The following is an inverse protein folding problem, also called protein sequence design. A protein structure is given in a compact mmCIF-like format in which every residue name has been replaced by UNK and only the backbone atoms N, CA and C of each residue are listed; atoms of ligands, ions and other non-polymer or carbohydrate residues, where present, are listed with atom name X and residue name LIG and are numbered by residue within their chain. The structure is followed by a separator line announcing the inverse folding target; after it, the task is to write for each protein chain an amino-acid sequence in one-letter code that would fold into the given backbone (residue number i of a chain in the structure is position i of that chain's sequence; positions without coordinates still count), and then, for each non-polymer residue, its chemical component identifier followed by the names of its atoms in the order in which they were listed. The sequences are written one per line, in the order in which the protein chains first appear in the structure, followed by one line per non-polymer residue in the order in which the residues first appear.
data_IF_069982385897
#
_entry.id   IF_069982385897
#
_cell.length_a   1.000
_cell.length_b   1.000
_cell.length_c   1.000
_cell.angle_alpha   90.00
_cell.angle_beta   90.00
_cell.angle_gamma   90.00
#
_symmetry.space_group_name_H-M   'P 1'
#
loop_
_entity.id
_entity.type
_entity.pdbx_description
1 polymer ?
#
# COMPACT_ATOMS: atom_id res chain seq x y z
N UNK A 1 -15.35 -33.52 -46.81
CA UNK A 1 -14.19 -32.59 -47.38
C UNK A 1 -15.45 -31.12 -47.40
N UNK A 2 -15.22 -30.88 -46.16
CA UNK A 2 -15.87 -29.76 -46.26
C UNK A 2 -14.53 -28.62 -45.43
N UNK A 3 -13.43 -27.37 -45.81
CA UNK A 3 -12.76 -26.61 -44.84
C UNK A 3 -13.96 -25.72 -44.59
N UNK A 4 -13.87 -25.37 -43.50
CA UNK A 4 -14.88 -24.32 -42.70
C UNK A 4 -13.75 -22.92 -42.53
N UNK A 5 -14.29 -22.34 -43.28
CA UNK A 5 -13.22 -20.69 -43.45
C UNK A 5 -13.90 -19.91 -42.13
N UNK A 6 -13.01 -19.73 -40.81
CA UNK A 6 -13.28 -19.03 -40.08
C UNK A 6 -13.53 -17.30 -40.48
N UNK A 7 -14.43 -17.05 -40.92
CA UNK A 7 -14.59 -15.65 -40.89
C UNK A 7 -14.35 -14.20 -40.14
N UNK A 8 -13.54 -13.62 -40.35
CA UNK A 8 -12.70 -12.26 -39.67
C UNK A 8 -14.33 -11.40 -39.55
N UNK A 9 -15.13 -11.07 -38.84
CA UNK A 9 -15.72 -10.60 -38.57
C UNK A 9 -15.21 -8.84 -38.54
N UNK A 10 -14.95 -8.04 -39.79
CA UNK A 10 -14.46 -6.87 -39.73
C UNK A 10 -14.70 -6.01 -38.78
N UNK A 11 -14.32 -5.63 -37.91
CA UNK A 11 -14.54 -4.52 -36.54
C UNK A 11 -15.13 -2.85 -37.04
N UNK A 12 -15.57 -3.03 -38.61
CA UNK A 12 -16.23 -1.70 -39.08
C UNK A 12 -17.72 -1.19 -38.92
N UNK A 13 -18.26 -2.13 -38.82
CA UNK A 13 -20.18 -2.61 -38.42
C UNK A 13 -19.91 -1.83 -37.70
N UNK A 14 -19.70 -1.42 -36.42
CA UNK A 14 -19.99 -0.58 -34.74
C UNK A 14 -19.36 0.78 -34.88
N UNK A 15 -18.58 1.14 -35.73
CA UNK A 15 -18.20 2.64 -35.57
C UNK A 15 -17.04 2.30 -33.83
N UNK A 16 -16.47 1.30 -33.49
CA UNK A 16 -16.01 1.25 -32.22
C UNK A 16 -14.12 1.24 -33.44
N UNK A 17 -13.25 2.34 -32.40
CA UNK A 17 -11.94 2.93 -33.07
C UNK A 17 -11.29 1.77 -32.62
N UNK A 18 -10.35 1.93 -33.68
CA UNK A 18 -8.97 0.52 -33.03
C UNK A 18 -8.84 0.63 -31.88
N UNK A 19 -8.60 1.83 -31.11
CA UNK A 19 -8.02 2.44 -29.79
C UNK A 19 -8.71 2.04 -28.69
N UNK A 20 -10.33 2.16 -29.00
CA UNK A 20 -11.52 1.44 -28.45
C UNK A 20 -11.45 0.11 -27.95
N UNK A 21 -11.37 -0.69 -29.25
CA UNK A 21 -10.90 -1.72 -29.64
C UNK A 21 -9.93 -2.31 -28.27
N UNK A 22 -8.23 -1.59 -28.42
CA UNK A 22 -7.30 -2.26 -27.87
C UNK A 22 -7.46 -1.26 -26.48
N UNK A 23 -7.98 -0.53 -25.84
CA UNK A 23 -8.67 -0.31 -24.75
C UNK A 23 -9.34 -1.19 -24.16
N UNK A 24 -10.40 -1.44 -24.93
CA UNK A 24 -11.18 -3.08 -24.30
C UNK A 24 -10.55 -4.07 -24.13
N UNK A 25 -9.58 -4.48 -24.75
CA UNK A 25 -8.34 -5.60 -24.18
C UNK A 25 -7.27 -5.53 -23.48
N UNK A 26 -7.24 -4.40 -22.99
CA UNK A 26 -6.62 -3.89 -21.99
C UNK A 26 -6.99 -3.70 -20.48
N UNK A 27 -8.25 -3.57 -20.21
CA UNK A 27 -9.59 -3.73 -19.22
C UNK A 27 -9.21 -4.84 -18.77
N UNK A 28 -8.53 -4.60 -16.72
CA UNK A 28 -8.25 -5.80 -15.86
C UNK A 28 -9.67 -5.81 -15.29
N UNK A 29 -9.51 -7.12 -15.46
CA UNK A 29 -10.75 -7.74 -14.68
C UNK A 29 -10.37 -7.43 -13.04
N UNK A 30 -11.64 -7.15 -12.30
CA UNK A 30 -11.29 -6.60 -11.33
C UNK A 30 -12.89 -8.15 -10.83
N UNK A 31 -11.89 -8.62 -9.33
CA UNK A 31 -12.90 -9.25 -8.78
C UNK A 31 -13.16 -8.85 -7.30
N UNK A 32 -14.25 -9.07 -6.47
CA UNK A 32 -14.60 -8.50 -5.06
C UNK A 32 -13.79 -9.59 -4.19
N UNK A 33 -13.14 -9.59 -2.98
CA UNK A 33 -12.22 -10.39 -2.53
C UNK A 33 -13.06 -10.24 -0.98
N UNK A 34 -13.06 -11.21 -0.27
CA UNK A 34 -12.84 -11.38 1.39
C UNK A 34 -11.93 -12.30 1.86
N UNK A 35 -11.01 -11.92 2.50
CA UNK A 35 -9.70 -12.63 3.34
C UNK A 35 -10.06 -12.81 4.74
N UNK A 36 -9.68 -13.58 5.30
CA UNK A 36 -9.70 -14.04 6.96
C UNK A 36 -8.30 -13.78 7.66
N UNK A 37 -8.27 -12.68 8.62
CA UNK A 37 -7.07 -12.30 9.18
C UNK A 37 -7.21 -12.35 10.78
N UNK A 38 -6.87 -13.38 11.73
CA UNK A 38 -6.74 -13.49 13.14
C UNK A 38 -8.20 -13.33 13.47
N UNK A 39 -9.05 -14.63 12.64
CA UNK A 39 -10.65 -14.34 12.42
C UNK A 39 -11.65 -13.01 12.27
N UNK A 40 -10.71 -11.89 11.51
CA UNK A 40 -11.57 -11.12 11.36
C UNK A 40 -11.71 -11.56 9.94
N UNK A 41 -12.61 -10.39 9.11
CA UNK A 41 -13.11 -10.33 7.67
C UNK A 41 -12.16 -8.73 7.50
N UNK A 42 -10.89 -8.97 6.26
CA UNK A 42 -10.85 -8.27 5.29
C UNK A 42 -11.39 -7.79 4.28
N UNK A 43 -11.54 -6.93 3.47
CA UNK A 43 -11.76 -6.32 2.06
C UNK A 43 -10.99 -6.22 1.26
N UNK A 44 -11.05 -6.85 0.16
CA UNK A 44 -9.85 -6.60 -1.19
C UNK A 44 -10.31 -6.33 -2.54
N UNK A 45 -9.69 -6.11 -3.29
CA UNK A 45 -10.13 -5.97 -4.92
C UNK A 45 -9.16 -6.77 -5.56
N UNK A 46 -9.37 -7.55 -6.39
CA UNK A 46 -7.73 -8.57 -6.65
C UNK A 46 -8.16 -7.89 -8.52
N UNK A 47 -6.96 -7.29 -9.36
CA UNK A 47 -6.72 -6.90 -10.20
C UNK A 47 -6.45 -7.72 -11.30
N UNK A 48 -6.38 -8.52 -12.38
CA UNK A 48 -6.44 -9.32 -13.10
C UNK A 48 -6.02 -9.07 -14.40
N UNK A 49 -4.39 -9.08 -14.93
CA UNK A 49 -4.32 -8.93 -16.19
C UNK A 49 -5.54 -9.79 -17.03
N UNK A 50 -5.14 -9.43 -18.60
CA UNK A 50 -6.15 -10.15 -19.55
C UNK A 50 -5.12 -11.04 -20.41
N UNK A 51 -3.93 -11.83 -19.54
CA UNK A 51 -3.74 -12.46 -19.77
C UNK A 51 -3.97 -14.46 -19.49
N UNK A 52 -3.21 -14.93 -19.98
CA UNK A 52 -4.11 -16.31 -20.36
C UNK A 52 -3.70 -17.47 -19.50
N UNK A 53 -2.70 -17.04 -18.41
CA UNK A 53 -2.11 -17.95 -17.82
C UNK A 53 -1.77 -17.46 -16.36
N UNK A 54 -1.33 -18.19 -15.13
CA UNK A 54 -0.91 -17.75 -13.90
C UNK A 54 0.15 -16.38 -14.26
N UNK A 55 -0.43 -15.26 -13.37
CA UNK A 55 -0.06 -13.85 -13.15
C UNK A 55 0.70 -13.86 -11.81
N UNK A 56 2.25 -13.30 -12.27
CA UNK A 56 2.49 -12.81 -10.94
C UNK A 56 2.24 -11.34 -10.12
N UNK A 57 1.91 -11.31 -9.09
CA UNK A 57 1.00 -10.24 -8.12
C UNK A 57 1.73 -9.77 -7.33
N UNK A 58 1.26 -8.40 -6.89
CA UNK A 58 1.73 -7.43 -5.96
C UNK A 58 0.49 -7.39 -5.42
N UNK A 59 0.78 -7.41 -3.73
CA UNK A 59 -0.12 -7.44 -2.59
C UNK A 59 -0.06 -5.37 -2.26
N UNK A 60 -1.19 -5.17 -2.55
CA UNK A 60 -0.90 -3.54 -2.22
C UNK A 60 -1.80 -3.18 -1.08
N UNK A 61 -0.59 -2.33 0.28
CA UNK A 61 -0.59 -2.25 1.26
C UNK A 61 -0.85 -0.75 1.53
N UNK A 62 -2.27 -0.10 2.03
CA UNK A 62 -1.95 1.58 1.97
C UNK A 62 -1.55 1.75 3.75
N UNK A 63 -1.30 3.01 3.79
CA UNK A 63 -0.98 3.89 4.82
C UNK A 63 -1.88 3.98 5.77
N UNK A 64 -1.68 4.45 6.97
CA UNK A 64 -2.88 4.81 8.13
C UNK A 64 -3.36 5.91 7.37
N UNK A 65 -4.88 5.45 7.94
CA UNK A 65 -6.12 6.56 8.08
C UNK A 65 -5.88 6.93 6.22
N UNK A 66 -5.79 5.61 5.35
CA UNK A 66 -6.19 5.42 4.20
C UNK A 66 -7.00 4.04 3.89
N UNK A 67 -7.18 3.84 2.58
CA UNK A 67 -7.74 2.70 1.97
C UNK A 67 -7.63 2.35 0.48
N UNK A 68 -7.67 0.93 -0.01
CA UNK A 68 -7.40 0.56 -0.82
C UNK A 68 -8.02 0.89 -2.34
N UNK A 69 -9.19 2.25 -2.11
CA UNK A 69 -9.51 2.41 -3.31
C UNK A 69 -8.22 3.62 -3.88
N UNK A 70 -7.57 4.28 -2.94
CA UNK A 70 -6.33 5.29 -3.21
C UNK A 70 -5.50 4.60 -4.51
N UNK A 71 -5.11 3.31 -4.52
CA UNK A 71 -4.34 2.60 -5.06
C UNK A 71 -4.64 1.86 -6.58
N UNK A 72 -6.25 2.31 -7.18
CA UNK A 72 -6.30 1.54 -8.51
C UNK A 72 -6.29 2.26 -9.68
N UNK A 73 -5.71 3.10 -9.35
CA UNK A 73 -5.01 3.60 -10.77
C UNK A 73 -3.89 2.81 -11.06
N UNK A 74 -3.35 2.58 -9.83
CA UNK A 74 -1.79 1.70 -9.66
C UNK A 74 -2.09 0.35 -10.01
N UNK A 75 -3.12 -0.14 -9.81
CA UNK A 75 -3.56 -1.73 -9.94
C UNK A 75 -4.20 -1.99 -11.24
N UNK A 76 -4.87 -0.97 -12.13
CA UNK A 76 -4.91 -0.79 -13.08
C UNK A 76 -4.00 -1.24 -14.07
N UNK A 77 -2.99 0.28 -14.14
CA UNK A 77 -1.47 0.02 -15.01
C UNK A 77 -0.69 -1.19 -14.55
N UNK A 78 -0.61 -1.85 -13.39
CA UNK A 78 0.07 -3.15 -13.14
C UNK A 78 -0.37 -3.92 -13.98
N UNK A 79 -1.71 -4.35 -13.83
CA UNK A 79 -2.54 -5.47 -14.93
C UNK A 79 -2.39 -4.84 -16.33
N UNK A 80 -2.94 -3.83 -16.20
CA UNK A 80 -2.09 -3.64 -18.30
C UNK A 80 -1.08 -3.84 -18.28
N UNK A 81 0.06 -3.86 -17.73
CA UNK A 81 1.36 -4.06 -18.03
C UNK A 81 1.57 -5.68 -17.37
N UNK A 82 0.58 -6.68 -17.37
CA UNK A 82 0.78 -8.02 -17.26
C UNK A 82 1.27 -8.76 -15.30
N UNK A 83 1.02 -8.06 -14.38
CA UNK A 83 0.74 -8.02 -12.99
C UNK A 83 -0.27 -7.36 -12.55
N UNK A 84 -0.96 -8.98 -12.25
CA UNK A 84 -2.03 -9.17 -11.00
C UNK A 84 -1.52 -7.62 -9.83
N UNK A 85 -2.81 -7.18 -9.25
CA UNK A 85 -2.41 -6.52 -7.87
C UNK A 85 -3.86 -7.11 -6.68
N UNK A 86 -3.42 -7.43 -5.70
CA UNK A 86 -4.81 -7.06 -4.65
C UNK A 86 -4.52 -6.51 -3.66
N UNK A 87 -5.57 -5.44 -3.70
CA UNK A 87 -5.77 -4.16 -3.43
C UNK A 87 -6.14 -4.81 -1.47
N UNK A 88 -5.95 -4.32 -0.71
CA UNK A 88 -6.34 -4.99 0.22
C UNK A 88 -7.02 -3.45 1.57
N UNK A 89 -7.92 -3.21 2.24
CA UNK A 89 -7.82 -2.84 3.42
C UNK A 89 -7.70 -3.48 4.62
N UNK A 90 -6.69 -2.64 5.17
CA UNK A 90 -5.80 -3.36 6.58
C UNK A 90 -6.77 -3.39 7.62
N UNK A 91 -6.61 -4.40 8.56
CA UNK A 91 -7.06 -4.37 9.88
C UNK A 91 -8.11 -2.99 9.95
N UNK A 92 -8.87 -2.73 10.72
CA UNK A 92 -9.67 -1.22 10.96
C UNK A 92 -9.92 0.31 10.27
N UNK A 93 -9.57 -0.93 8.65
CA UNK A 93 -9.88 0.48 7.49
C UNK A 93 -10.48 0.02 6.87
N UNK A 94 -11.06 1.28 5.98
CA UNK A 94 -11.89 0.93 5.19
C UNK A 94 -12.98 0.06 5.04
N UNK A 95 -13.26 -0.73 4.43
CA UNK A 95 -14.30 -1.81 4.84
C UNK A 95 -14.08 -3.34 5.38
N UNK A 96 -12.78 -3.30 5.87
CA UNK A 96 -11.96 -4.37 6.79
C UNK A 96 -12.35 -4.06 7.91
N UNK A 97 -13.05 -5.33 8.80
CA UNK A 97 -13.23 -5.66 10.61
C UNK A 97 -11.97 -5.06 11.09
N UNK A 98 -12.08 -5.15 12.94
CA UNK A 98 -10.93 -4.44 13.74
C UNK A 98 -11.17 -3.22 14.07
N UNK A 99 -10.29 -2.92 15.11
CA UNK A 99 -10.58 -1.52 15.77
C UNK A 99 -10.70 -0.60 14.75
N UNK A 100 -11.53 0.70 14.82
CA UNK A 100 -11.46 1.61 13.94
C UNK A 100 -9.85 2.41 13.92
N UNK A 101 -9.11 2.76 12.60
CA UNK A 101 -7.72 3.20 12.37
C UNK A 101 -6.63 2.87 13.96
N UNK A 102 -6.70 1.52 14.20
CA UNK A 102 -5.59 1.15 14.54
C UNK A 102 -4.69 0.58 13.80
N UNK A 103 -3.70 1.15 14.03
CA UNK A 103 -2.21 0.31 13.37
C UNK A 103 -1.49 -0.30 14.38
N UNK A 104 -1.34 -1.76 14.23
CA UNK A 104 -1.17 -2.68 15.05
C UNK A 104 -0.20 -3.52 13.89
N UNK A 105 1.24 -3.58 13.92
CA UNK A 105 2.08 -3.98 13.23
C UNK A 105 1.93 -5.75 13.25
N UNK A 106 1.29 -6.25 14.32
CA UNK A 106 1.59 -7.88 14.71
C UNK A 106 -0.45 -8.49 13.67
N UNK A 107 -0.93 -7.11 13.48
CA UNK A 107 -2.41 -7.60 12.85
C UNK A 107 -1.98 -7.13 11.20
N UNK A 108 -1.23 -5.93 10.99
CA UNK A 108 -1.22 -5.95 9.64
C UNK A 108 -0.08 -6.75 8.86
N UNK A 109 0.92 -7.40 9.88
CA UNK A 109 1.77 -8.01 9.14
C UNK A 109 0.69 -9.94 8.91
N UNK A 110 -0.24 -9.37 9.88
CA UNK A 110 -0.84 -11.05 9.74
C UNK A 110 -1.96 -10.83 8.08
N UNK A 111 -1.83 -9.21 8.11
CA UNK A 111 -3.27 -8.68 7.09
C UNK A 111 -2.79 -9.30 5.46
N UNK A 112 -1.09 -9.03 5.79
CA UNK A 112 -0.05 -9.36 4.24
C UNK A 112 -0.51 -11.35 4.30
N UNK A 113 -0.11 -12.16 5.47
CA UNK A 113 0.26 -13.17 5.60
C UNK A 113 -1.31 -13.99 5.05
N UNK A 114 -2.21 -13.32 5.27
CA UNK A 114 -3.40 -13.80 4.85
C UNK A 114 -3.84 -13.52 3.15
N UNK A 115 -2.94 -12.12 2.92
CA UNK A 115 -2.86 -11.73 0.97
C UNK A 115 -2.26 -13.07 0.21
N UNK A 116 -1.45 -13.23 1.19
CA UNK A 116 -0.23 -14.55 0.42
C UNK A 116 -1.15 -15.99 0.40
N UNK A 117 -2.21 -16.13 1.63
CA UNK A 117 -3.07 -17.21 1.90
C UNK A 117 -3.79 -17.90 0.86
N UNK A 118 -4.74 -16.77 0.64
CA UNK A 118 -5.53 -16.26 -0.41
C UNK A 118 -5.06 -16.22 -1.82
N UNK A 119 -4.00 -15.58 -2.18
CA UNK A 119 -3.27 -15.49 -3.40
C UNK A 119 -2.53 -17.33 -3.95
N UNK A 120 -2.24 -18.07 -2.71
CA UNK A 120 -1.72 -19.28 -2.74
C UNK A 120 -2.66 -20.44 -3.81
N UNK A 121 -4.30 -19.79 -3.03
CA UNK A 121 -5.15 -20.78 -3.79
C UNK A 121 -6.14 -20.40 -4.92
N UNK A 122 -5.27 -19.31 -6.13
CA UNK A 122 -5.98 -18.38 -6.91
C UNK A 122 -5.53 -19.37 -7.75
N UNK A 123 -6.75 -19.51 -8.77
CA UNK A 123 -5.94 -20.19 -10.25
C UNK A 123 -5.44 -19.60 -11.36
N UNK A 124 -5.80 -17.72 -10.87
CA UNK A 124 -5.40 -16.83 -12.06
C UNK A 124 -3.60 -16.44 -11.60
N UNK A 125 -3.37 -17.05 -10.92
CA UNK A 125 -2.02 -16.12 -9.70
C UNK A 125 -0.97 -17.19 -9.82
N UNK A 126 0.42 -17.17 -10.06
CA UNK A 126 1.20 -17.92 -9.97
C UNK A 126 1.95 -17.39 -8.60
N UNK A 127 1.80 -17.98 -7.72
CA UNK A 127 2.11 -18.64 -6.32
C UNK A 127 3.36 -18.21 -5.52
N UNK A 128 4.48 -18.18 -6.69
CA UNK A 128 5.55 -18.58 -7.07
C UNK A 128 6.45 -17.32 -7.02
N UNK A 129 5.49 -16.36 -7.28
CA UNK A 129 6.04 -14.99 -7.76
C UNK A 129 4.61 -13.57 -7.58
N UNK A 130 4.58 -14.00 -5.75
CA UNK A 130 4.04 -12.88 -4.86
C UNK A 130 5.22 -11.78 -4.65
N UNK A 131 4.93 -10.46 -4.71
CA UNK A 131 5.66 -9.59 -3.95
C UNK A 131 4.44 -8.81 -3.28
N UNK A 132 5.00 -7.24 -2.54
CA UNK A 132 4.17 -6.71 -1.88
C UNK A 132 4.79 -5.17 -2.30
N UNK A 133 3.52 -4.14 -2.27
CA UNK A 133 3.97 -2.91 -2.37
C UNK A 133 2.86 -2.13 -1.28
N UNK A 134 4.04 -1.28 -0.46
CA UNK A 134 2.97 -0.33 0.82
C UNK A 134 3.77 0.62 0.89
N UNK A 135 2.71 1.81 1.40
CA UNK A 135 2.84 2.89 1.89
C UNK A 135 2.98 3.54 3.28
N UNK A 136 3.95 3.95 3.77
CA UNK A 136 4.25 4.53 4.87
C UNK A 136 4.41 3.15 6.52
N UNK A 137 2.65 2.83 6.94
CA UNK A 137 2.38 2.16 7.48
C UNK A 137 2.27 0.46 7.23
N UNK A 138 1.58 0.57 5.71
CA UNK A 138 1.70 -0.21 4.90
C UNK A 138 3.04 -0.97 4.25
N UNK A 139 4.21 0.11 3.92
CA UNK A 139 5.40 -0.23 3.63
C UNK A 139 6.06 -0.92 5.29
N UNK A 140 5.89 -0.07 6.18
CA UNK A 140 5.76 -1.18 8.03
C UNK A 140 5.79 -2.69 7.14
N UNK A 141 4.69 -2.45 7.08
CA UNK A 141 4.18 -4.08 7.37
C UNK A 141 4.49 -5.05 5.95
N UNK A 142 4.69 -4.66 4.95
CA UNK A 142 5.58 -5.77 4.07
C UNK A 142 7.15 -6.07 4.37
N UNK A 143 7.55 -4.88 5.07
CA UNK A 143 8.82 -5.12 5.43
C UNK A 143 9.20 -6.12 6.68
N UNK A 144 8.36 -5.99 7.34
CA UNK A 144 8.16 -6.75 8.58
C UNK A 144 7.33 -8.03 8.19
N UNK A 145 6.56 -8.33 7.62
CA UNK A 145 6.25 -9.73 6.56
C UNK A 145 7.58 -10.47 5.99
N UNK A 146 8.08 -9.38 4.91
CA UNK A 146 9.36 -10.70 4.44
C UNK A 146 10.70 -10.34 5.30
N UNK A 147 10.75 -10.52 6.48
CA UNK A 147 11.79 -10.63 7.55
C UNK A 147 10.83 -11.91 8.31
N UNK A 148 9.53 -12.64 8.10
CA UNK A 148 9.28 -14.04 8.78
C UNK A 148 8.70 -14.62 7.53
N UNK A 149 8.36 -14.16 6.12
CA UNK A 149 7.48 -14.96 5.25
C UNK A 149 8.20 -14.88 3.98
N UNK A 150 9.26 -16.08 3.49
CA UNK A 150 9.81 -16.60 2.50
C UNK A 150 9.22 -16.62 1.71
N UNK A 151 7.49 -16.31 1.47
CA UNK A 151 6.87 -16.73 0.07
C UNK A 151 7.02 -15.14 -0.63
N UNK A 152 7.47 -14.14 0.10
CA UNK A 152 7.45 -12.98 -0.66
C UNK A 152 8.19 -12.77 -1.56
N UNK A 153 8.26 -12.18 -2.97
CA UNK A 153 9.55 -12.30 -3.84
C UNK A 153 10.24 -10.97 -4.37
N UNK A 154 9.29 -10.04 -3.84
CA UNK A 154 9.80 -8.66 -4.03
C UNK A 154 9.60 -7.64 -3.76
N UNK A 155 9.69 -6.54 -3.19
CA UNK A 155 9.29 -5.25 -1.88
C UNK A 155 9.52 -4.14 -2.78
N UNK A 156 8.18 -3.29 -2.75
CA UNK A 156 8.61 -1.71 -3.14
C UNK A 156 7.77 -1.13 -1.85
N UNK A 157 8.61 -0.10 -1.19
CA UNK A 157 8.36 0.37 0.10
C UNK A 157 8.78 1.94 -0.51
N UNK A 158 6.98 2.65 -0.73
CA UNK A 158 7.05 3.78 -1.02
C UNK A 158 6.65 5.03 0.49
N UNK A 159 7.43 5.53 0.65
CA UNK A 159 7.80 6.48 1.85
C UNK A 159 7.59 6.04 3.45
N UNK A 160 7.87 4.46 3.88
CA UNK A 160 7.89 4.27 4.69
C UNK A 160 8.17 3.92 6.22
N UNK A 161 7.29 3.98 7.05
CA UNK A 161 7.59 3.94 8.44
C UNK A 161 8.47 3.38 9.14
N UNK A 162 9.67 3.82 9.18
CA UNK A 162 10.49 2.30 9.39
C UNK A 162 11.55 2.50 10.84
N UNK A 163 10.72 3.83 11.19
CA UNK A 163 11.56 4.63 12.82
C UNK A 163 10.91 5.96 13.05
N UNK A 164 10.88 6.29 14.57
CA UNK A 164 10.45 7.52 14.78
C UNK A 164 11.11 8.62 14.36
N UNK A 165 10.83 9.20 12.95
CA UNK A 165 11.58 10.84 12.71
C UNK A 165 10.96 11.69 12.94
N UNK A 166 9.70 11.50 13.90
CA UNK A 166 9.18 13.07 14.19
C UNK A 166 9.97 13.40 15.06
N UNK A 167 10.46 14.83 15.08
CA UNK A 167 10.91 15.74 16.02
C UNK A 167 10.27 15.80 17.33
N UNK A 168 11.80 16.16 18.31
CA UNK A 168 11.41 15.79 19.55
C UNK A 168 10.17 16.41 20.61
N UNK A 169 9.93 17.41 19.58
CA UNK A 169 8.70 17.90 20.79
C UNK A 169 7.10 16.97 20.56
N UNK A 170 7.46 17.06 19.33
CA UNK A 170 6.69 16.50 18.46
C UNK A 170 5.91 14.71 18.77
N UNK A 171 7.47 14.13 19.03
CA UNK A 171 7.55 12.93 19.45
C UNK A 171 7.17 12.83 20.92
N UNK A 172 7.68 13.60 21.48
CA UNK A 172 7.49 13.79 22.95
C UNK A 172 5.77 14.07 23.64
N UNK A 173 4.94 14.63 22.65
CA UNK A 173 3.95 15.01 22.77
C UNK A 173 3.39 13.90 22.56
N UNK A 174 3.07 13.15 21.50
CA UNK A 174 2.70 11.94 20.81
C UNK A 174 2.60 10.55 21.49
N UNK A 175 4.18 10.84 23.11
CA UNK A 175 4.15 9.73 23.81
C UNK A 175 3.62 10.35 24.95
N UNK A 176 3.05 11.40 24.98
CA UNK A 176 2.14 12.23 26.13
C UNK A 176 0.88 11.35 25.97
N UNK A 177 0.38 11.56 24.45
CA UNK A 177 -1.11 10.89 24.13
C UNK A 177 -1.08 9.69 24.61
N UNK A 178 -0.15 8.69 24.04
CA UNK A 178 -0.09 6.97 24.33
C UNK A 178 -0.14 6.70 25.77
N UNK A 179 0.65 7.38 26.68
CA UNK A 179 0.49 7.49 27.88
C UNK A 179 -0.83 7.84 28.61
N UNK A 180 -1.46 8.89 28.27
CA UNK A 180 -2.32 9.27 28.78
C UNK A 180 -4.20 8.06 28.06
N UNK A 181 -4.00 8.02 26.97
CA UNK A 181 -4.44 6.54 26.31
C UNK A 181 -4.71 5.63 26.92
N UNK A 182 -3.56 4.96 27.32
CA UNK A 182 -2.99 3.71 28.07
C UNK A 182 -3.91 3.94 29.75
N UNK A 183 -3.97 5.12 30.34
CA UNK A 183 -4.33 5.74 31.07
C UNK A 183 -6.10 5.28 31.21
N UNK A 184 -6.53 6.26 30.11
CA UNK A 184 -7.99 6.24 29.99
C UNK A 184 -8.56 4.56 29.67
N UNK A 185 -7.55 3.72 28.84
CA UNK A 185 -8.18 2.70 28.28
C UNK A 185 -8.55 1.32 29.65
N UNK A 186 -7.20 1.58 30.53
CA UNK A 186 -7.55 0.84 31.81
C UNK A 186 -8.34 0.77 32.44
N UNK A 187 -9.06 2.30 32.56
CA UNK A 187 -10.54 2.69 33.69
C UNK A 187 -11.77 2.34 32.87
N UNK A 188 -11.77 2.55 31.51
CA UNK A 188 -13.02 2.74 30.29
C UNK A 188 -12.89 1.75 29.52
N UNK A 189 -12.36 0.72 29.65
CA UNK A 189 -12.19 0.14 28.21
C UNK A 189 -11.93 1.04 26.97
N UNK A 190 -11.74 2.30 26.93
CA UNK A 190 -11.85 3.30 25.61
C UNK A 190 -10.29 3.95 25.45
N UNK A 191 -10.25 3.76 24.01
CA UNK A 191 -9.40 4.91 23.68
C UNK A 191 -9.42 5.88 23.51
N UNK A 192 -8.40 7.02 24.06
CA UNK A 192 -7.85 8.20 23.85
C UNK A 192 -8.09 8.77 22.20
N UNK A 193 -9.33 9.41 21.56
CA UNK A 193 -9.70 9.77 20.44
C UNK A 193 -8.93 11.59 20.16
N UNK A 194 -8.44 11.46 19.41
CA UNK A 194 -7.87 12.75 19.39
C UNK A 194 -7.99 13.23 17.76
N UNK A 195 -8.34 14.43 17.50
CA UNK A 195 -8.31 15.41 16.49
C UNK A 195 -7.01 15.98 15.54
N UNK A 196 -6.34 14.90 15.28
CA UNK A 196 -4.57 15.09 14.66
C UNK A 196 -4.70 16.17 13.66
N UNK A 197 -6.05 16.03 12.77
CA UNK A 197 -6.02 16.88 11.49
C UNK A 197 -5.83 18.53 11.97
N UNK A 198 -6.26 18.58 13.24
CA UNK A 198 -6.90 19.84 13.43
C UNK A 198 -5.64 20.16 14.54
N UNK A 199 -4.97 19.39 15.53
CA UNK A 199 -3.99 19.75 15.99
C UNK A 199 -2.60 20.09 15.37
N UNK A 200 -1.80 19.49 14.25
CA UNK A 200 -1.33 19.47 13.26
C UNK A 200 -1.26 20.76 12.67
N UNK A 201 -2.14 21.53 12.26
CA UNK A 201 -1.74 22.75 11.31
C UNK A 201 -2.33 22.23 10.09
N UNK A 202 -3.30 21.13 9.84
CA UNK A 202 -2.89 20.06 8.56
C UNK A 202 -1.98 18.58 8.59
N UNK A 203 -2.59 17.44 7.86
CA UNK A 203 -1.27 16.94 7.51
C UNK A 203 -1.10 17.03 6.24
N UNK A 204 0.22 17.63 5.89
CA UNK A 204 0.97 17.54 4.76
C UNK A 204 1.30 16.66 3.75
N UNK A 205 0.51 15.83 3.12
CA UNK A 205 0.74 14.60 2.74
C UNK A 205 1.09 14.84 0.97
N UNK A 206 0.73 15.86 0.27
CA UNK A 206 1.44 16.00 -0.66
C UNK A 206 2.01 16.91 -1.33
N UNK A 207 2.98 17.32 -2.09
CA UNK A 207 3.49 18.60 -2.40
C UNK A 207 2.65 19.30 -3.36
N UNK A 208 1.70 18.92 -3.81
CA UNK A 208 0.38 19.38 -4.85
C UNK A 208 -0.38 20.20 -3.98
N UNK A 209 -0.58 21.47 -4.32
CA UNK A 209 -1.32 22.46 -2.97
C UNK A 209 -3.13 21.66 -2.92
N UNK A 210 -3.36 21.63 -4.41
CA UNK A 210 -4.72 21.16 -4.91
C UNK A 210 -4.78 19.69 -3.98
N UNK A 211 -4.37 19.21 -4.62
CA UNK A 211 -4.13 17.54 -3.66
C UNK A 211 -4.05 17.79 -2.39
N UNK A 212 -3.05 18.39 -1.81
CA UNK A 212 -2.99 18.46 -0.15
C UNK A 212 -4.06 18.58 0.04
N UNK A 213 -4.62 19.70 -0.07
CA UNK A 213 -5.82 20.47 -0.09
C UNK A 213 -7.54 19.59 -0.56
N UNK A 214 -7.46 18.17 -1.22
CA UNK A 214 -8.44 17.39 -1.36
C UNK A 214 -8.28 16.02 -0.55
N UNK A 215 -6.91 15.99 -0.03
CA UNK A 215 -7.08 15.07 0.94
C UNK A 215 -7.24 15.15 2.58
N UNK A 216 -6.91 16.53 2.47
CA UNK A 216 -7.34 17.37 3.66
C UNK A 216 -8.94 17.42 4.10
N UNK A 217 -9.30 17.48 2.86
CA UNK A 217 -11.29 17.26 2.68
C UNK A 217 -12.06 15.91 2.79
N UNK A 218 -11.26 15.11 2.19
CA UNK A 218 -11.86 14.04 1.91
C UNK A 218 -12.75 13.31 2.78
N UNK A 219 -13.65 13.03 3.56
CA UNK A 219 -14.54 13.02 4.34
C UNK A 219 -14.04 11.53 5.21
N UNK A 220 -13.24 10.41 4.78
CA UNK A 220 -12.58 8.65 5.01
C UNK A 220 -11.66 9.33 5.67
N UNK A 221 -10.75 10.30 5.08
CA UNK A 221 -9.12 10.88 5.92
C UNK A 221 -9.78 11.10 6.74
N UNK A 222 -10.80 12.64 6.92
CA UNK A 222 -10.57 13.34 8.17
C UNK A 222 -11.69 12.32 9.17
N UNK A 223 -12.13 11.35 9.09
CA UNK A 223 -12.82 10.63 9.94
C UNK A 223 -11.66 9.85 10.86
N UNK A 224 -10.86 9.31 9.70
CA UNK A 224 -9.65 8.87 10.54
C UNK A 224 -8.71 10.14 10.84
N UNK A 225 -8.22 11.22 10.87
CA UNK A 225 -7.40 11.62 11.64
C UNK A 225 -8.49 12.22 12.42
N UNK A 226 -9.08 13.21 12.41
CA UNK A 226 -10.45 13.69 13.46
C UNK A 226 -10.30 12.77 14.98
N UNK A 227 -10.41 11.55 14.48
CA UNK A 227 -10.62 10.40 15.58
C UNK A 227 -9.47 9.08 15.92
N UNK A 228 -8.24 9.78 15.45
CA UNK A 228 -6.83 9.08 15.45
C UNK A 228 -6.94 8.18 17.19
N UNK A 229 -6.97 7.05 17.21
CA UNK A 229 -7.27 6.53 18.57
C UNK A 229 -5.39 6.15 19.06
N UNK A 230 -5.27 6.53 20.43
CA UNK A 230 -3.95 6.32 21.47
C UNK A 230 -4.66 5.28 21.98
N UNK A 231 -4.09 4.32 22.89
CA UNK A 231 -2.65 3.50 21.89
C UNK A 231 -3.28 3.45 20.73
N UNK A 232 -4.34 2.50 20.38
CA UNK A 232 -3.95 2.06 19.26
C UNK A 232 -3.58 2.18 18.04
N UNK A 233 -3.10 3.41 17.86
CA UNK A 233 -2.51 3.91 16.19
C UNK A 233 -1.24 4.15 16.60
N UNK A 234 -0.53 3.88 18.23
CA UNK A 234 0.77 4.43 18.48
C UNK A 234 2.04 4.20 17.39
N UNK A 235 1.71 2.69 16.63
CA UNK A 235 2.46 2.02 15.69
C UNK A 235 2.66 2.75 14.46
N UNK A 236 1.70 3.93 14.09
CA UNK A 236 1.54 4.71 13.08
C UNK A 236 3.17 5.78 12.94
N UNK A 237 3.58 5.93 14.53
CA UNK A 237 4.38 7.02 14.72
C UNK A 237 5.91 6.33 15.31
N UNK A 238 6.06 4.97 16.11
CA UNK A 238 6.68 4.28 16.81
C UNK A 238 6.92 2.68 16.62
N UNK A 239 8.06 3.11 15.29
CA UNK A 239 8.27 1.49 14.72
C UNK A 239 9.60 1.45 15.36
N UNK A 240 10.66 0.76 14.55
CA UNK A 240 11.70 0.27 14.90
C UNK A 240 12.16 -1.12 14.03
N UNK A 241 11.47 -1.14 12.86
CA UNK A 241 11.56 -1.92 11.74
C UNK A 241 13.29 -1.95 11.35
N UNK A 242 13.66 -0.37 11.28
CA UNK A 242 14.65 -0.42 10.70
C UNK A 242 15.77 -1.21 10.81
N UNK A 243 15.90 -2.22 12.39
CA UNK A 243 16.63 -2.80 13.27
C UNK A 243 16.94 -4.16 12.54
N UNK A 244 15.57 -4.78 11.92
CA UNK A 244 15.63 -6.21 11.37
C UNK A 244 15.26 -6.54 9.69
N UNK A 245 15.42 -4.82 9.21
CA UNK A 245 15.48 -5.18 7.36
C UNK A 245 16.74 -5.48 6.72
N UNK A 246 18.11 -5.88 7.86
CA UNK A 246 19.24 -6.28 6.92
C UNK A 246 18.91 -7.72 6.93
N UNK A 247 17.60 -8.32 7.82
CA UNK A 247 17.31 -9.90 7.46
C UNK A 247 16.59 -10.10 6.15
N UNK A 248 15.99 -9.32 5.76
CA UNK A 248 15.36 -9.38 3.78
C UNK A 248 16.18 -9.82 3.38
N UNK A 249 16.00 -11.19 2.64
CA UNK A 249 16.41 -11.28 1.63
C UNK A 249 15.90 -11.16 -0.01
N UNK A 250 14.52 -10.95 -0.34
CA UNK A 250 14.37 -10.19 -1.34
C UNK A 250 14.30 -9.11 -1.84
N UNK A 251 14.34 -9.12 -3.03
CA UNK A 251 14.85 -7.42 -4.05
C UNK A 251 13.80 -6.76 -3.47
N UNK A 252 14.63 -5.25 -2.85
CA UNK A 252 13.66 -4.32 -2.00
C UNK A 252 13.61 -3.19 -3.31
N UNK A 253 13.06 -2.36 -3.80
CA UNK A 253 12.69 -1.16 -4.40
C UNK A 253 12.44 0.11 -2.72
N UNK A 254 12.94 0.92 -2.97
CA UNK A 254 12.90 1.69 -2.00
C UNK A 254 12.36 3.77 -2.85
N UNK A 255 11.22 3.80 -2.57
CA UNK A 255 10.61 5.01 -3.04
C UNK A 255 10.54 5.75 -2.23
N UNK A 256 10.91 7.02 -2.47
CA UNK A 256 10.19 8.36 -1.53
C UNK A 256 10.00 9.76 -2.06
N UNK A 257 9.20 10.37 -1.72
CA UNK A 257 9.22 11.65 -1.86
C UNK A 257 10.24 13.02 -1.04
N UNK A 258 10.74 13.53 -2.03
CA UNK A 258 11.92 14.69 -1.69
C UNK A 258 11.10 15.69 -0.80
N UNK A 259 10.37 15.82 -0.60
CA UNK A 259 8.95 16.91 0.10
C UNK A 259 8.42 16.16 1.27
N UNK A 260 8.39 14.76 1.89
CA UNK A 260 8.18 14.21 2.68
C UNK A 260 8.33 14.72 3.90
N UNK A 261 7.19 15.38 4.38
CA UNK A 261 7.30 15.89 5.58
C UNK A 261 7.20 14.90 7.08
N UNK A 262 6.74 13.80 6.86
CA UNK A 262 5.71 12.93 7.93
C UNK A 262 7.04 11.67 7.66
N UNK A 263 7.90 11.16 7.05
CA UNK A 263 9.17 10.55 7.10
C UNK A 263 10.17 10.98 6.11
N UNK A 264 10.95 12.42 6.86
CA UNK A 264 11.74 12.59 5.89
C UNK A 264 12.73 11.73 4.87
N UNK A 265 13.26 12.34 3.82
CA UNK A 265 13.96 11.68 2.99
C UNK A 265 15.25 10.67 3.62
N UNK A 266 16.19 11.43 4.49
CA UNK A 266 16.59 11.06 5.40
C UNK A 266 16.34 9.37 6.12
N UNK A 267 15.54 9.22 5.85
CA UNK A 267 14.68 7.73 6.42
C UNK A 267 14.75 6.86 5.42
N UNK A 268 14.53 6.96 4.00
CA UNK A 268 14.87 6.37 2.94
C UNK A 268 16.38 6.15 3.10
N UNK A 269 17.53 6.63 2.75
CA UNK A 269 18.76 6.95 2.97
C UNK A 269 19.07 5.85 4.08
N UNK A 270 18.70 5.79 5.31
CA UNK A 270 18.95 4.62 5.86
C UNK A 270 18.21 3.47 6.34
N UNK A 271 17.29 3.49 5.92
CA UNK A 271 16.35 2.23 5.35
C UNK A 271 17.42 1.49 4.13
N UNK A 272 17.49 2.19 2.80
CA UNK A 272 18.63 1.85 1.53
C UNK A 272 19.68 1.10 2.51
N UNK A 273 20.51 1.83 3.32
CA UNK A 273 22.20 1.54 3.96
C UNK A 273 21.71 0.46 4.72
N UNK A 274 20.50 -0.27 5.66
CA UNK A 274 20.31 -1.19 6.23
C UNK A 274 19.94 -2.64 5.76
N UNK A 275 19.18 -2.28 4.74
CA UNK A 275 19.10 -3.42 3.47
C UNK A 275 20.39 -3.86 2.99
N UNK A 276 20.50 -5.15 2.98
CA UNK A 276 21.47 -6.18 2.77
C UNK A 276 21.28 -6.67 1.46
N UNK A 277 19.86 -6.49 0.87
CA UNK A 277 19.67 -7.84 -0.28
C UNK A 277 19.69 -6.87 -1.57
N UNK A 278 19.50 -7.50 -2.98
CA UNK A 278 19.44 -6.64 -3.90
C UNK A 278 18.34 -5.42 -3.84
N UNK A 279 18.60 -4.26 -4.18
CA UNK A 279 17.68 -3.34 -3.98
C UNK A 279 18.23 -1.85 -4.82
N UNK A 280 17.28 -1.01 -4.47
CA UNK A 280 17.43 0.29 -5.15
C UNK A 280 16.53 1.10 -4.26
N UNK A 281 17.40 2.37 -4.77
CA UNK A 281 16.29 4.44 -3.93
C UNK A 281 16.21 4.75 -5.02
N UNK A 282 14.89 5.34 -5.53
CA UNK A 282 14.89 6.67 -5.75
C UNK A 282 13.98 7.77 -4.61
N UNK A 283 14.87 9.03 -4.62
CA UNK A 283 13.83 10.13 -4.32
C UNK A 283 13.40 10.51 -5.37
N UNK A 284 12.41 10.98 -5.22
CA UNK A 284 11.26 11.69 -6.18
C UNK A 284 11.06 12.94 -5.90
N UNK A 285 11.98 13.98 -6.50
CA UNK A 285 11.36 15.41 -6.61
C UNK A 285 10.20 16.08 -6.19
N UNK A 286 9.67 16.57 -5.72
CA UNK A 286 8.70 16.91 -5.84
C UNK A 286 7.54 16.47 -5.39
N UNK A 287 7.55 15.66 -4.67
CA UNK A 287 6.54 14.34 -4.24
C UNK A 287 6.43 14.38 -2.37
N UNK A 288 5.51 14.77 -2.00
CA UNK A 288 5.69 14.69 -0.67
C UNK A 288 5.22 13.16 0.24
N UNK A 289 4.68 12.82 0.95
CA UNK A 289 4.35 11.60 1.37
C UNK A 289 3.33 10.71 1.21
N UNK A 290 2.11 11.34 0.31
CA UNK A 290 1.16 10.59 -0.81
C UNK A 290 1.71 10.32 -1.86
N UNK A 291 2.90 9.80 -2.41
CA UNK A 291 4.04 9.73 -3.52
C UNK A 291 2.61 9.24 -4.39
N UNK A 292 1.85 7.99 -4.36
CA UNK A 292 0.97 7.29 -5.17
C UNK A 292 0.31 8.28 -5.79
N UNK A 293 -0.41 9.43 -5.14
CA UNK A 293 -1.07 10.39 -5.77
C UNK A 293 -0.66 11.97 -5.98
N UNK A 294 0.88 11.78 -5.71
CA UNK A 294 1.07 13.05 -6.12
C UNK A 294 1.85 14.05 -7.44
N UNK A 295 2.29 14.25 -7.15
CA UNK A 295 2.48 15.27 -8.95
C UNK A 295 3.05 14.73 -9.68
N UNK A 296 4.69 13.90 -9.21
CA UNK A 296 4.65 12.69 -9.94
C UNK A 296 4.54 11.37 -10.04
N UNK A 297 3.47 10.74 -9.16
CA UNK A 297 3.06 9.59 -9.35
C UNK A 297 3.07 8.74 -10.49
N UNK A 298 3.16 9.15 -11.66
CA UNK A 298 3.38 8.30 -13.20
C UNK A 298 5.01 7.89 -12.52
N UNK A 299 6.04 8.45 -12.16
CA UNK A 299 6.97 8.01 -11.87
C UNK A 299 7.53 6.82 -10.97
N UNK A 300 6.24 7.07 -9.34
CA UNK A 300 5.99 6.31 -8.78
C UNK A 300 5.24 4.75 -9.66
N UNK A 301 4.34 4.54 -10.29
CA UNK A 301 3.68 3.82 -10.93
C UNK A 301 4.97 2.75 -11.59
N UNK A 302 5.57 3.55 -12.70
CA UNK A 302 6.33 3.20 -13.79
C UNK A 302 7.50 2.68 -12.82
N UNK A 303 8.05 3.14 -12.06
CA UNK A 303 9.28 2.13 -11.04
C UNK A 303 8.69 1.15 -10.60
N UNK A 304 7.46 1.33 -10.07
CA UNK A 304 6.78 -0.24 -8.95
C UNK A 304 6.66 -0.92 -10.25
N UNK A 305 6.26 -0.82 -11.78
CA UNK A 305 6.03 -1.42 -12.64
C UNK A 305 7.08 -2.14 -12.96
N UNK A 306 7.91 -1.68 -13.44
CA UNK A 306 9.38 -2.05 -13.69
C UNK A 306 10.39 -3.02 -12.94
N UNK A 307 9.75 -2.51 -11.55
CA UNK A 307 10.87 -3.37 -10.66
C UNK A 307 10.19 -4.92 -10.30
N UNK A 308 8.46 -5.09 -10.82
CA UNK A 308 7.79 -6.21 -10.17
C UNK A 308 8.27 -6.44 -11.79
N UNK A 309 7.66 -6.13 -12.88
CA UNK A 309 8.12 -7.34 -14.34
C UNK A 309 9.59 -7.97 -13.73
N UNK A 310 11.02 -7.31 -13.67
CA UNK A 310 12.03 -7.17 -13.42
C UNK A 310 12.18 -8.31 -12.47
N UNK A 311 11.74 -8.27 -11.17
CA UNK A 311 11.88 -9.62 -9.82
C UNK A 311 10.90 -10.65 -9.72
N UNK A 312 9.73 -10.49 -10.63
CA UNK A 312 8.41 -11.07 -10.37
C UNK A 312 8.55 -12.02 -11.81
N UNK A 313 9.51 -12.15 -13.35
CA UNK A 313 9.18 -12.36 -13.92
C UNK A 313 9.59 -13.84 -14.19
#
# INVERSE_FOLDING_TARGET
MGQGRAKIVRAEVFGISKASVFSFLMMAFKETVQLHSLGDELAGILFLPAATGPAPVLIICHGAGEFKENYFELCELLAGRGVATLAIDMHGHGQSAGERYYVNMRQWVADVQAAIDFLLTHSKIDGKRIGAFGLSSGGTAILEAAVIDPRLKALVALDATVRNSLPLPMSWFLKVLVFLGNVKKAFTKRDLRVPLAKMSGGLHLASDPELDKKLQTDPRALAAYNSFPFPGAAQAFFVNTIKRVSKIAIPTLVLWGEDDQVDPPETAKRLFAALTCKKQLHIIPGNGHAGHLDRHRDKVFSLTADWALENLA
#
